data_IF_678224074962
#
_entry.id   IF_678224074962
#
_cell.length_a   1.000
_cell.length_b   1.000
_cell.length_c   1.000
_cell.angle_alpha   90.00
_cell.angle_beta   90.00
_cell.angle_gamma   90.00
#
_symmetry.space_group_name_H-M   'P 1'
#
loop_
_entity.id
_entity.type
_entity.pdbx_description
1 polymer ?
#
# COMPACT_ATOMS: atom_id res chain seq x y z
N UNK A 1 -45.49 -44.68 -26.48
CA UNK A 1 -45.66 -44.08 -24.86
C UNK A 1 -43.91 -43.60 -25.37
N UNK A 2 -43.92 -42.23 -25.14
CA UNK A 2 -42.55 -41.78 -24.68
C UNK A 2 -42.05 -40.66 -23.70
N UNK A 3 -41.49 -40.61 -23.00
CA UNK A 3 -41.74 -39.72 -22.06
C UNK A 3 -40.74 -38.25 -22.67
N UNK A 4 -41.66 -36.99 -22.47
CA UNK A 4 -40.59 -36.21 -22.56
C UNK A 4 -40.14 -35.86 -21.52
N UNK A 5 -38.73 -34.92 -21.06
CA UNK A 5 -38.00 -33.86 -20.79
C UNK A 5 -36.68 -33.53 -21.39
N UNK A 6 -36.83 -32.62 -21.91
CA UNK A 6 -35.74 -31.92 -22.20
C UNK A 6 -35.85 -31.02 -20.86
N UNK A 7 -34.81 -30.37 -20.40
CA UNK A 7 -34.74 -29.29 -19.28
C UNK A 7 -32.91 -29.37 -19.26
N UNK A 8 -32.73 -27.73 -20.34
CA UNK A 8 -31.49 -27.66 -20.13
C UNK A 8 -31.21 -26.92 -18.96
N UNK A 9 -29.61 -27.38 -18.55
CA UNK A 9 -29.17 -26.06 -17.96
C UNK A 9 -27.17 -26.25 -18.81
N UNK A 10 -26.97 -25.45 -19.10
CA UNK A 10 -25.68 -25.49 -19.53
C UNK A 10 -25.01 -24.46 -18.72
N UNK A 11 -23.75 -24.75 -17.61
CA UNK A 11 -23.33 -23.99 -16.35
C UNK A 11 -21.45 -23.50 -17.65
N UNK A 12 -22.07 -23.36 -18.42
CA UNK A 12 -20.71 -22.52 -19.40
C UNK A 12 -20.69 -21.25 -18.70
N UNK A 13 -20.22 -21.16 -17.06
CA UNK A 13 -20.03 -19.99 -16.63
C UNK A 13 -18.67 -19.24 -17.22
N UNK A 14 -18.64 -18.23 -17.95
CA UNK A 14 -17.49 -17.78 -18.61
C UNK A 14 -16.46 -17.11 -17.55
N UNK A 15 -15.63 -18.41 -17.27
CA UNK A 15 -14.14 -18.08 -16.68
C UNK A 15 -13.71 -16.46 -17.31
N UNK A 16 -13.93 -15.32 -16.32
CA UNK A 16 -13.22 -14.30 -16.46
C UNK A 16 -11.93 -14.79 -16.10
N UNK A 17 -11.03 -14.54 -16.89
CA UNK A 17 -9.49 -15.04 -16.55
C UNK A 17 -9.22 -14.14 -14.86
N UNK A 18 -8.52 -14.77 -14.18
CA UNK A 18 -7.85 -14.25 -12.78
C UNK A 18 -6.57 -13.64 -13.14
N UNK A 19 -6.78 -12.73 -13.41
CA UNK A 19 -5.36 -11.71 -13.62
C UNK A 19 -5.20 -11.40 -12.12
N UNK A 20 -3.88 -12.65 -11.73
CA UNK A 20 -3.32 -12.15 -10.74
C UNK A 20 -3.06 -10.58 -10.69
N UNK A 21 -2.83 -9.91 -9.94
CA UNK A 21 -1.93 -9.28 -9.72
C UNK A 21 -0.48 -9.04 -9.22
N UNK A 22 0.29 -9.40 -10.44
CA UNK A 22 1.92 -9.50 -10.14
C UNK A 22 2.17 -9.16 -8.96
N UNK A 23 1.89 -9.17 -8.14
CA UNK A 23 3.24 -8.62 -7.14
C UNK A 23 4.74 -8.34 -7.97
N UNK A 24 5.77 -7.84 -7.21
CA UNK A 24 6.86 -8.11 -7.40
C UNK A 24 7.04 -9.52 -7.01
N UNK A 25 7.91 -10.34 -7.92
CA UNK A 25 7.91 -11.76 -7.47
C UNK A 25 9.09 -11.95 -6.00
N UNK A 26 8.75 -12.19 -4.77
CA UNK A 26 9.78 -12.45 -3.96
C UNK A 26 11.00 -12.85 -4.47
N UNK A 27 12.27 -11.74 -4.46
CA UNK A 27 12.84 -12.54 -4.78
C UNK A 27 13.54 -13.48 -4.18
N UNK A 28 13.29 -15.15 -4.89
CA UNK A 28 13.82 -16.16 -4.54
C UNK A 28 15.56 -15.81 -4.88
N UNK A 29 15.93 -15.21 -3.77
CA UNK A 29 17.90 -15.87 -3.80
C UNK A 29 18.26 -17.22 -3.43
N UNK A 30 18.88 -17.58 -4.78
CA UNK A 30 19.28 -18.59 -5.00
C UNK A 30 20.67 -18.19 -4.59
N UNK A 31 20.70 -19.04 -3.91
CA UNK A 31 22.55 -18.53 -2.83
C UNK A 31 23.49 -19.72 -4.34
N UNK A 32 24.34 -18.28 -4.87
CA UNK A 32 25.30 -19.14 -5.44
C UNK A 32 26.90 -19.48 -4.38
N UNK A 33 26.79 -20.82 -4.28
CA UNK A 33 28.26 -21.13 -4.10
C UNK A 33 29.98 -20.47 -4.02
N UNK A 34 30.12 -20.11 -2.91
CA UNK A 34 31.43 -19.93 -2.94
C UNK A 34 32.30 -18.63 -3.17
N UNK A 35 32.47 -17.71 -2.80
CA UNK A 35 33.61 -16.41 -2.71
C UNK A 35 33.89 -15.70 -1.31
N UNK A 36 34.25 -16.16 -0.20
CA UNK A 36 34.00 -15.58 0.98
C UNK A 36 35.67 -14.29 1.10
N UNK A 37 34.39 -13.34 0.50
CA UNK A 37 35.07 -11.94 1.15
C UNK A 37 34.16 -11.40 1.97
N UNK A 38 34.25 -10.69 3.24
CA UNK A 38 33.47 -9.97 3.84
C UNK A 38 32.67 -8.98 3.42
N UNK A 39 31.51 -9.28 2.98
CA UNK A 39 30.46 -8.28 2.68
C UNK A 39 30.23 -7.52 3.73
N UNK A 40 30.26 -6.02 3.69
CA UNK A 40 30.28 -4.74 4.29
C UNK A 40 28.60 -4.56 4.52
N UNK A 41 28.04 -3.87 5.58
CA UNK A 41 26.77 -3.70 5.88
C UNK A 41 26.37 -2.43 4.51
N UNK A 42 27.19 -1.61 3.83
CA UNK A 42 27.45 -0.43 2.75
C UNK A 42 26.75 -1.65 1.86
N UNK A 43 27.77 -2.58 1.51
CA UNK A 43 27.71 -3.60 0.37
C UNK A 43 26.46 -4.28 0.25
N UNK A 44 25.79 -4.29 1.39
CA UNK A 44 24.48 -5.09 1.40
C UNK A 44 23.45 -4.28 1.05
N UNK A 45 23.19 -3.31 1.77
CA UNK A 45 22.35 -2.17 1.61
C UNK A 45 22.30 -1.80 0.04
N UNK A 46 23.32 -1.22 -0.65
CA UNK A 46 23.56 -1.13 -2.30
C UNK A 46 22.76 -2.22 -3.06
N UNK A 47 23.27 -3.80 -2.69
CA UNK A 47 22.49 -4.92 -3.10
C UNK A 47 21.15 -4.83 -3.38
N UNK A 48 20.15 -4.66 -2.12
CA UNK A 48 19.35 -4.61 -1.96
C UNK A 48 18.45 -3.26 -2.49
N UNK A 49 19.11 -2.22 -2.73
CA UNK A 49 18.52 -1.12 -3.51
C UNK A 49 18.50 -1.50 -5.08
N UNK A 50 19.91 -2.26 -5.47
CA UNK A 50 19.96 -2.49 -6.87
C UNK A 50 18.35 -3.74 -7.04
N UNK A 51 18.74 -4.57 -6.75
CA UNK A 51 17.58 -5.72 -6.81
C UNK A 51 16.10 -4.81 -6.71
N UNK A 52 15.57 -4.10 -5.97
CA UNK A 52 14.40 -2.91 -5.75
C UNK A 52 14.18 -2.14 -6.99
N UNK A 53 14.94 -1.54 -7.30
CA UNK A 53 15.29 -0.73 -8.79
C UNK A 53 15.29 -1.39 -9.78
N UNK A 54 16.07 -2.38 -9.73
CA UNK A 54 15.57 -3.69 -11.14
C UNK A 54 14.41 -4.18 -11.36
N UNK A 55 13.57 -4.07 -10.16
CA UNK A 55 12.60 -4.96 -10.14
C UNK A 55 11.06 -3.40 -10.32
N UNK A 56 11.67 -2.20 -10.34
CA UNK A 56 10.70 -0.94 -11.14
C UNK A 56 11.29 -0.43 -12.21
N UNK A 57 12.48 -1.04 -13.22
CA UNK A 57 12.80 -0.83 -14.32
C UNK A 57 11.74 -1.86 -15.79
N UNK A 58 11.04 -2.39 -14.72
CA UNK A 58 10.33 -3.74 -15.60
C UNK A 58 8.79 -2.99 -15.92
N UNK A 59 8.39 -2.87 -17.44
CA UNK A 59 6.74 -1.98 -17.51
C UNK A 59 5.54 -2.61 -16.88
N UNK A 60 5.75 -4.19 -16.87
CA UNK A 60 4.48 -4.56 -15.83
C UNK A 60 4.09 -4.01 -14.51
N UNK A 61 4.86 -3.60 -13.78
CA UNK A 61 4.63 -3.10 -12.53
C UNK A 61 4.13 -1.70 -12.64
N UNK A 62 4.61 -0.80 -13.94
CA UNK A 62 4.02 0.37 -14.51
C UNK A 62 2.64 0.08 -14.80
N UNK A 63 2.25 -0.58 -15.51
CA UNK A 63 1.77 -0.95 -15.94
C UNK A 63 -0.11 -1.29 -15.31
N UNK A 64 0.81 -1.79 -14.15
CA UNK A 64 -0.58 -2.66 -13.53
C UNK A 64 -0.56 -1.28 -12.20
N UNK A 65 0.41 -0.31 -11.98
CA UNK A 65 0.34 1.14 -11.41
C UNK A 65 -0.68 1.78 -12.00
N UNK A 66 -0.70 1.83 -13.41
CA UNK A 66 -0.98 2.77 -14.11
C UNK A 66 -2.93 2.55 -14.38
N UNK A 67 -2.99 1.31 -14.61
CA UNK A 67 -4.34 0.79 -14.78
C UNK A 67 -4.88 1.01 -13.66
N UNK A 68 -4.43 0.86 -12.48
CA UNK A 68 -5.32 1.36 -11.17
C UNK A 68 -5.68 2.47 -11.28
N UNK A 69 -7.03 2.69 -11.72
CA UNK A 69 -7.85 4.10 -11.52
C UNK A 69 -8.28 5.08 -10.43
N UNK A 70 -8.50 4.10 -9.20
CA UNK A 70 -8.93 4.78 -8.04
C UNK A 70 -7.79 5.41 -7.56
N UNK A 71 -6.19 4.95 -7.65
CA UNK A 71 -5.04 5.65 -7.41
C UNK A 71 -5.11 6.83 -8.00
N UNK A 72 -4.66 6.41 -9.52
CA UNK A 72 -4.61 7.77 -10.36
C UNK A 72 -5.42 8.51 -10.63
N UNK A 73 -6.91 8.63 -10.58
CA UNK A 73 -7.99 9.34 -10.37
C UNK A 73 -7.64 10.39 -9.25
N UNK A 74 -7.18 9.57 -8.33
CA UNK A 74 -6.84 10.28 -6.65
C UNK A 74 -6.40 11.43 -6.94
N UNK A 75 -4.94 10.66 -7.10
CA UNK A 75 -3.99 12.02 -7.42
C UNK A 75 -4.25 12.74 -8.17
N UNK A 76 -4.62 12.56 -9.67
CA UNK A 76 -5.29 13.82 -10.50
C UNK A 76 -6.29 14.72 -9.95
N UNK A 77 -7.56 14.02 -9.13
CA UNK A 77 -8.62 14.94 -8.42
C UNK A 77 -7.50 16.01 -7.63
N UNK A 78 -6.27 14.97 -6.78
CA UNK A 78 -5.88 16.13 -5.43
C UNK A 78 -5.18 17.10 -6.49
N UNK A 79 -4.53 16.95 -7.25
CA UNK A 79 -3.32 18.08 -8.02
C UNK A 79 -4.31 19.20 -8.44
N UNK A 80 -5.76 18.59 -9.25
CA UNK A 80 -6.80 19.74 -9.58
C UNK A 80 -7.51 20.20 -8.59
N UNK A 81 -7.66 19.55 -7.40
CA UNK A 81 -8.38 20.10 -6.41
C UNK A 81 -7.50 21.47 -5.91
N UNK A 82 -5.91 21.33 -5.58
CA UNK A 82 -4.94 22.16 -4.63
C UNK A 82 -4.58 22.50 -5.63
N UNK A 83 -4.87 23.01 -7.31
CA UNK A 83 -4.54 23.56 -8.57
C UNK A 83 -3.70 25.03 -8.03
N UNK A 84 -4.22 26.05 -6.87
CA UNK A 84 -3.88 27.13 -6.59
C UNK A 84 -2.71 27.06 -5.74
N UNK A 85 -2.15 25.84 -5.40
CA UNK A 85 -1.18 25.89 -4.59
C UNK A 85 0.28 25.24 -5.39
N UNK A 86 -0.23 24.92 -6.83
CA UNK A 86 0.62 23.96 -7.79
C UNK A 86 0.69 25.42 -9.14
N UNK A 87 -0.01 26.55 -9.40
CA UNK A 87 -0.08 27.09 -10.27
C UNK A 87 1.22 27.91 -10.56
N UNK A 88 2.28 28.27 -11.30
CA UNK A 88 3.40 29.12 -10.98
C UNK A 88 4.41 28.53 -9.95
N UNK A 89 4.31 27.55 -9.55
CA UNK A 89 4.85 26.99 -8.29
C UNK A 89 6.23 25.71 -8.76
N UNK A 90 7.21 25.65 -8.17
CA UNK A 90 8.06 24.52 -8.10
C UNK A 90 7.57 23.26 -7.31
N UNK A 91 7.59 22.35 -8.06
CA UNK A 91 7.39 21.15 -7.65
C UNK A 91 8.00 19.71 -7.66
N UNK A 92 8.45 18.85 -6.73
CA UNK A 92 9.36 17.56 -6.67
C UNK A 92 8.58 16.66 -6.73
N UNK A 93 8.24 16.18 -7.51
CA UNK A 93 7.67 14.17 -7.50
C UNK A 93 8.97 13.68 -7.37
N UNK A 94 8.71 12.81 -6.28
CA UNK A 94 9.82 11.73 -5.82
C UNK A 94 9.23 9.97 -5.77
N UNK A 95 10.10 9.66 -6.63
CA UNK A 95 9.89 8.31 -7.31
C UNK A 95 9.02 8.56 -8.17
N UNK A 96 9.33 9.22 -9.16
CA UNK A 96 8.17 10.02 -10.34
C UNK A 96 7.85 8.57 -11.56
N UNK A 97 8.67 7.34 -11.30
CA UNK A 97 8.18 6.19 -12.33
C UNK A 97 8.05 6.99 -13.31
N UNK A 98 6.84 6.71 -14.30
CA UNK A 98 6.80 6.80 -15.59
C UNK A 98 6.32 8.73 -16.05
N UNK A 99 6.74 9.35 -14.80
CA UNK A 99 6.17 10.91 -14.65
C UNK A 99 4.69 10.75 -14.90
N UNK A 100 3.63 10.01 -14.77
CA UNK A 100 2.46 10.32 -15.05
C UNK A 100 2.31 11.69 -13.99
N UNK A 101 2.41 11.78 -12.62
CA UNK A 101 2.00 12.61 -12.02
C UNK A 101 3.09 14.19 -12.42
N UNK A 102 4.03 14.08 -12.74
CA UNK A 102 4.83 14.98 -12.87
C UNK A 102 4.04 16.00 -13.85
N UNK A 103 3.45 14.95 -15.28
CA UNK A 103 3.25 15.42 -16.30
C UNK A 103 1.51 15.77 -15.94
N UNK A 104 0.99 15.98 -14.94
CA UNK A 104 -0.29 16.58 -14.36
C UNK A 104 0.06 17.64 -13.62
N UNK A 105 1.33 17.67 -12.61
CA UNK A 105 1.08 19.19 -12.02
C UNK A 105 1.70 19.91 -13.12
N UNK A 106 2.64 19.49 -14.04
CA UNK A 106 3.07 20.46 -15.33
C UNK A 106 1.54 21.25 -16.32
N UNK A 107 0.74 19.68 -16.41
CA UNK A 107 -0.66 20.67 -16.95
C UNK A 107 -1.67 21.42 -15.73
N UNK A 108 -1.54 21.53 -14.91
CA UNK A 108 -1.83 22.51 -13.41
C UNK A 108 -1.65 23.75 -13.69
N UNK A 109 -0.36 24.14 -14.16
CA UNK A 109 0.25 25.03 -14.33
C UNK A 109 1.61 25.51 -13.53
N UNK A 110 1.86 24.36 -13.05
CA UNK A 110 3.16 24.22 -12.23
C UNK A 110 4.26 25.18 -12.90
N UNK A 111 5.42 26.14 -12.12
CA UNK A 111 6.11 27.07 -13.27
C UNK A 111 7.64 25.78 -13.92
N UNK A 112 7.49 24.76 -12.38
CA UNK A 112 8.48 23.55 -12.89
C UNK A 112 8.29 22.80 -12.02
N UNK A 113 8.79 21.22 -12.73
CA UNK A 113 8.65 20.06 -11.96
C UNK A 113 9.74 19.36 -11.97
N UNK A 114 10.89 19.23 -10.83
CA UNK A 114 11.49 18.28 -10.89
C UNK A 114 10.90 16.73 -10.69
N UNK A 115 11.02 15.67 -11.74
CA UNK A 115 10.52 14.23 -11.30
C UNK A 115 11.99 13.53 -10.87
N UNK A 116 11.82 12.85 -9.87
CA UNK A 116 13.19 12.15 -9.85
C UNK A 116 12.61 10.59 -10.05
N UNK A 117 13.76 10.18 -10.21
CA UNK A 117 13.14 8.71 -10.17
C UNK A 117 14.65 8.00 -10.04
N UNK A 118 14.78 6.66 -9.48
CA UNK A 118 15.87 6.20 -9.10
C UNK A 118 16.49 4.76 -9.91
N UNK A 119 15.40 4.37 -10.48
CA UNK A 119 15.27 3.09 -11.52
C UNK A 119 15.46 3.68 -13.21
N UNK A 120 15.77 2.75 -14.26
CA UNK A 120 16.27 2.92 -15.53
C UNK A 120 14.73 3.57 -16.04
N UNK A 121 13.66 3.53 -15.55
CA UNK A 121 12.14 4.00 -16.01
C UNK A 121 12.17 5.41 -16.43
N UNK A 122 13.53 6.49 -15.34
CA UNK A 122 13.59 7.58 -15.90
C UNK A 122 13.85 7.86 -17.44
N UNK A 123 14.34 7.15 -18.34
CA UNK A 123 14.76 7.12 -19.83
C UNK A 123 13.35 7.08 -20.26
N UNK A 124 12.47 6.61 -19.75
CA UNK A 124 11.34 6.66 -20.36
C UNK A 124 10.17 7.60 -20.13
N UNK A 125 10.50 8.24 -18.32
CA UNK A 125 9.60 9.29 -18.46
C UNK A 125 10.13 10.65 -19.12
N UNK A 126 11.39 10.62 -19.52
CA UNK A 126 12.26 11.38 -20.38
C UNK A 126 11.27 11.41 -21.49
N UNK A 127 11.22 10.47 -22.43
CA UNK A 127 10.16 10.22 -23.80
C UNK A 127 9.24 10.85 -23.72
N UNK A 128 8.47 10.54 -22.24
CA UNK A 128 6.78 10.88 -22.00
C UNK A 128 6.58 12.35 -22.31
N UNK A 129 7.65 12.90 -21.48
CA UNK A 129 8.00 14.70 -21.33
C UNK A 129 8.15 14.73 -22.69
N UNK A 130 8.55 14.92 -23.13
CA UNK A 130 9.11 14.57 -24.80
C UNK A 130 8.03 14.98 -25.57
N UNK A 131 7.19 13.62 -25.77
CA UNK A 131 6.22 13.09 -26.24
C UNK A 131 5.00 14.60 -26.29
N UNK A 132 5.06 14.50 -24.86
CA UNK A 132 3.74 16.00 -24.81
C UNK A 132 4.29 17.30 -24.50
N UNK A 133 5.16 17.74 -25.24
CA UNK A 133 5.95 18.93 -25.15
C UNK A 133 6.41 19.95 -23.86
N UNK A 134 6.39 18.64 -22.74
CA UNK A 134 6.76 19.60 -21.51
C UNK A 134 8.01 19.53 -21.17
N UNK A 135 9.20 19.86 -22.06
CA UNK A 135 10.63 19.18 -21.71
C UNK A 135 11.44 20.68 -21.34
N UNK A 136 10.74 21.58 -21.17
CA UNK A 136 10.64 22.87 -20.90
C UNK A 136 10.57 23.44 -19.47
N UNK A 137 9.99 22.07 -18.44
CA UNK A 137 8.75 22.63 -17.65
C UNK A 137 9.38 21.32 -16.94
N UNK A 138 9.32 20.61 -16.83
CA UNK A 138 9.34 19.26 -16.43
C UNK A 138 11.12 18.43 -16.32
N UNK A 139 11.81 18.74 -15.34
CA UNK A 139 12.97 17.76 -15.54
C UNK A 139 13.02 16.69 -14.77
N UNK A 140 13.49 15.62 -15.79
CA UNK A 140 13.68 14.53 -15.02
C UNK A 140 14.69 14.40 -15.18
N UNK A 141 15.14 14.08 -13.51
CA UNK A 141 16.34 13.53 -13.19
C UNK A 141 16.37 12.15 -12.23
N UNK A 142 17.62 11.61 -13.30
CA UNK A 142 18.06 9.56 -12.45
C UNK A 142 18.49 9.78 -11.25
N UNK A 143 17.98 9.34 -10.31
CA UNK A 143 19.09 9.10 -8.98
C UNK A 143 18.19 9.53 -8.01
N UNK A 144 18.49 8.73 -6.75
CA UNK A 144 17.88 8.53 -5.36
C UNK A 144 17.92 10.15 -5.09
N UNK A 145 16.44 10.48 -4.23
CA UNK A 145 16.06 11.49 -4.08
C UNK A 145 17.15 12.16 -2.94
N UNK A 146 17.64 11.26 -2.00
CA UNK A 146 18.67 11.50 -1.25
C UNK A 146 19.95 12.22 -1.86
N UNK A 147 20.69 11.43 -3.18
CA UNK A 147 21.76 11.94 -3.62
C UNK A 147 21.75 13.44 -5.06
N UNK A 148 20.09 13.64 -5.07
CA UNK A 148 20.51 14.52 -5.90
C UNK A 148 20.79 16.14 -5.44
N UNK A 149 20.77 16.97 -6.06
CA UNK A 149 21.07 17.90 -5.70
C UNK A 149 19.60 18.96 -7.05
N UNK A 150 19.01 19.35 -6.20
CA UNK A 150 17.76 20.61 -6.61
C UNK A 150 18.72 21.64 -6.86
N UNK A 151 18.45 22.59 -7.87
CA UNK A 151 19.01 24.01 -7.91
C UNK A 151 18.03 24.81 -6.94
N UNK A 152 16.76 24.96 -6.48
CA UNK A 152 15.94 25.66 -5.86
C UNK A 152 15.22 24.78 -4.54
N UNK A 153 15.05 25.11 -3.53
CA UNK A 153 13.38 24.79 -2.68
C UNK A 153 12.56 24.61 -3.80
N UNK A 154 11.90 23.88 -2.98
CA UNK A 154 10.61 23.68 -3.62
C UNK A 154 9.04 23.64 -2.78
N UNK A 155 7.90 24.38 -3.77
CA UNK A 155 6.65 24.43 -2.77
C UNK A 155 5.98 23.38 -2.45
N UNK A 156 5.80 22.24 -3.27
CA UNK A 156 5.01 21.53 -3.55
C UNK A 156 5.88 20.09 -3.55
N UNK A 157 5.53 19.16 -2.38
CA UNK A 157 6.26 17.86 -2.68
C UNK A 157 5.05 16.94 -3.38
N UNK A 158 4.67 16.03 -4.02
CA UNK A 158 3.91 15.31 -4.65
C UNK A 158 4.91 13.64 -4.68
N UNK A 159 4.48 12.51 -3.96
CA UNK A 159 4.80 11.00 -3.97
C UNK A 159 3.95 10.17 -4.27
N UNK A 160 3.89 8.95 -4.51
CA UNK A 160 2.81 7.53 -4.70
C UNK A 160 3.96 6.81 -4.16
N UNK A 161 3.96 6.88 -2.74
CA UNK A 161 5.15 6.56 -2.14
C UNK A 161 4.95 4.89 -0.88
N UNK A 162 3.64 4.68 -1.26
CA UNK A 162 2.68 3.88 -0.70
C UNK A 162 2.89 2.08 -0.99
N UNK A 163 3.34 1.20 -0.39
CA UNK A 163 3.84 -0.39 -0.27
C UNK A 163 2.17 -0.68 0.26
N UNK A 164 2.45 -1.97 -0.10
CA UNK A 164 1.63 -2.69 0.60
C UNK A 164 1.79 -2.95 2.09
N UNK A 165 0.24 -3.31 2.59
CA UNK A 165 0.21 -2.60 4.31
C UNK A 165 0.95 -1.18 4.66
N UNK A 166 0.51 -0.23 3.67
CA UNK A 166 1.52 1.03 3.33
C UNK A 166 2.52 0.66 3.30
N UNK A 167 3.52 0.36 4.58
CA UNK A 167 4.57 0.73 4.45
C UNK A 167 5.80 0.00 4.03
N UNK A 168 5.32 -0.68 3.67
CA UNK A 168 6.47 -2.14 3.01
C UNK A 168 7.00 -1.26 1.29
N UNK A 169 8.08 -1.98 1.34
CA UNK A 169 9.74 -1.34 0.29
C UNK A 169 9.81 -0.12 0.91
N UNK A 170 9.68 0.40 1.64
CA UNK A 170 10.26 1.67 2.89
C UNK A 170 10.76 3.29 1.91
N UNK A 171 9.54 3.74 1.24
CA UNK A 171 9.80 4.51 0.48
C UNK A 171 9.40 6.01 1.42
N UNK A 172 8.92 5.75 2.26
CA UNK A 172 8.16 6.75 3.20
C UNK A 172 9.39 7.81 3.75
N UNK A 173 10.74 6.88 4.25
CA UNK A 173 11.88 7.96 4.64
C UNK A 173 12.48 8.70 3.30
N UNK A 174 12.26 8.40 2.30
CA UNK A 174 12.39 9.18 1.30
C UNK A 174 11.76 10.18 0.54
N UNK A 175 10.52 10.29 1.03
CA UNK A 175 9.93 11.34 1.05
C UNK A 175 9.98 12.24 1.91
N UNK A 176 10.43 12.06 3.10
CA UNK A 176 10.34 12.13 4.38
C UNK A 176 11.58 13.48 4.57
N UNK A 177 12.50 12.31 4.02
CA UNK A 177 14.29 13.31 3.74
C UNK A 177 13.93 14.47 2.54
N UNK A 178 12.66 14.28 1.28
CA UNK A 178 12.42 15.37 0.69
C UNK A 178 11.88 16.74 1.18
N UNK A 179 10.96 16.03 2.18
CA UNK A 179 10.22 17.40 3.23
C UNK A 179 11.50 17.87 3.73
N UNK A 180 12.44 17.35 4.67
CA UNK A 180 13.39 18.35 4.99
C UNK A 180 14.40 18.95 4.78
N UNK A 181 14.58 18.23 3.23
CA UNK A 181 15.57 18.96 2.79
C UNK A 181 15.16 19.92 1.88
N UNK A 182 14.10 19.61 0.83
CA UNK A 182 13.74 20.78 -0.18
C UNK A 182 12.15 21.39 0.29
N UNK A 183 11.44 20.90 0.97
CA UNK A 183 10.16 22.05 1.16
C UNK A 183 10.32 23.27 1.67
N UNK A 184 9.53 24.08 1.44
CA UNK A 184 9.99 25.58 1.67
C UNK A 184 8.73 25.40 3.00
N UNK A 185 8.78 26.09 4.06
CA UNK A 185 7.67 26.65 4.63
C UNK A 185 6.76 27.02 4.46
N UNK A 186 5.60 25.97 5.38
CA UNK A 186 4.09 25.82 4.32
C UNK A 186 4.04 25.40 3.35
N UNK A 187 4.73 24.84 2.79
CA UNK A 187 4.50 23.78 1.05
C UNK A 187 3.59 22.97 1.48
N UNK A 188 3.36 22.05 0.25
CA UNK A 188 1.88 21.16 0.20
C UNK A 188 2.71 20.25 -0.07
N UNK A 189 2.41 18.93 0.58
CA UNK A 189 2.64 17.72 0.79
C UNK A 189 1.39 16.51 0.09
N UNK A 190 1.51 16.15 -1.01
CA UNK A 190 0.16 15.37 -1.43
C UNK A 190 1.15 13.07 -1.56
N UNK A 191 0.49 12.59 -0.82
CA UNK A 191 -0.59 12.62 0.07
C UNK A 191 0.08 13.52 1.31
N UNK A 192 -1.17 14.34 1.74
CA UNK A 192 -0.62 14.97 3.34
C UNK A 192 -0.58 14.16 4.60
N UNK A 193 -1.32 12.43 4.69
CA UNK A 193 -1.81 12.34 5.79
C UNK A 193 -1.88 10.78 5.40
N UNK A 194 -1.22 9.52 5.83
CA UNK A 194 -1.96 8.88 6.01
C UNK A 194 -2.20 7.77 7.14
N UNK A 195 -2.94 6.52 6.71
CA UNK A 195 -3.70 5.65 8.18
C UNK A 195 -3.42 4.64 7.63
N UNK A 196 -2.63 3.93 8.89
CA UNK A 196 -2.71 2.04 8.44
C UNK A 196 -4.07 2.06 9.24
N UNK A 197 -5.00 0.84 9.12
CA UNK A 197 -6.32 0.24 9.57
C UNK A 197 -5.91 -1.45 9.98
N UNK A 198 -6.51 -1.43 10.49
CA UNK A 198 -6.47 -3.30 10.82
C UNK A 198 -8.05 -3.39 11.16
N UNK A 199 -8.50 -4.56 10.84
CA UNK A 199 -9.47 -5.23 11.60
C UNK A 199 -9.28 -7.05 11.67
N UNK A 200 -9.89 -7.57 12.55
CA UNK A 200 -10.54 -9.35 12.40
C UNK A 200 -10.99 -9.84 11.51
N UNK A 201 -10.68 -10.66 10.10
CA UNK A 201 -11.78 -10.82 9.01
C UNK A 201 -11.80 -12.23 9.47
N UNK A 202 -12.86 -12.66 8.41
CA UNK A 202 -13.01 -14.20 8.48
C UNK A 202 -12.83 -14.85 6.90
N UNK A 203 -12.62 -15.71 6.47
CA UNK A 203 -12.41 -16.23 5.25
C UNK A 203 -12.53 -17.38 5.23
N UNK A 204 -13.51 -18.13 5.52
CA UNK A 204 -14.09 -19.56 4.91
C UNK A 204 -13.64 -20.32 3.97
N UNK A 205 -14.47 -19.78 2.98
CA UNK A 205 -13.84 -20.14 1.33
C UNK A 205 -12.39 -20.38 1.01
N UNK A 206 -11.26 -19.27 1.66
CA UNK A 206 -10.09 -19.62 1.27
C UNK A 206 -9.61 -20.56 2.43
N UNK A 207 -10.11 -20.29 3.61
CA UNK A 207 -9.27 -21.56 4.38
C UNK A 207 -10.06 -22.80 4.41
N UNK A 208 -11.11 -23.19 3.72
CA UNK A 208 -11.45 -24.20 2.84
C UNK A 208 -11.09 -24.99 1.97
N UNK A 209 -10.67 -24.02 0.98
CA UNK A 209 -9.73 -24.41 -0.58
C UNK A 209 -8.06 -24.21 -0.55
N UNK A 210 -7.96 -24.11 0.47
CA UNK A 210 -6.02 -24.83 0.81
C UNK A 210 -5.89 -25.05 2.27
N UNK A 211 -6.15 -25.13 3.33
CA UNK A 211 -6.16 -26.31 4.65
C UNK A 211 -7.29 -27.23 4.49
N UNK A 212 -8.31 -26.96 4.45
CA UNK A 212 -9.20 -27.95 4.57
C UNK A 212 -9.69 -29.10 3.23
N UNK A 213 -8.82 -28.65 2.41
CA UNK A 213 -9.00 -29.16 0.67
C UNK A 213 -7.94 -30.29 1.40
N UNK A 214 -6.96 -30.86 1.67
CA UNK A 214 -6.24 -31.91 2.05
C UNK A 214 -7.01 -32.79 3.00
N UNK A 215 -8.25 -32.84 3.08
CA UNK A 215 -8.73 -33.59 4.27
C UNK A 215 -9.34 -35.03 3.40
N UNK A 216 -9.83 -34.26 2.14
CA UNK A 216 -10.42 -35.45 1.22
C UNK A 216 -10.53 -34.84 -0.88
N UNK A 217 -8.96 -35.77 -0.95
CA UNK A 217 -8.55 -34.79 -2.19
C UNK A 217 -9.27 -36.03 -3.21
N UNK A 218 -10.74 -36.02 -3.90
CA UNK A 218 -10.76 -37.28 -4.34
C UNK A 218 -11.22 -38.76 -4.01
N UNK A 219 -11.38 -38.42 -2.85
CA UNK A 219 -11.89 -39.86 -1.56
C UNK A 219 -10.71 -40.09 -1.29
N UNK A 220 -9.54 -39.42 -1.08
CA UNK A 220 -8.02 -39.61 -0.42
C UNK A 220 -8.06 -38.90 0.63
N UNK A 221 -7.93 -39.42 1.85
CA UNK A 221 -7.45 -39.04 2.78
C UNK A 221 -5.81 -38.56 2.71
N UNK A 222 -5.80 -37.24 2.74
CA UNK A 222 -4.19 -36.31 2.43
C UNK A 222 -3.99 -35.38 4.05
N UNK A 223 -5.27 -35.80 4.55
CA UNK A 223 -5.40 -34.88 5.78
C UNK A 223 -3.49 -35.13 6.65
N UNK A 224 -2.81 -35.57 6.21
CA UNK A 224 -0.89 -35.71 6.44
C UNK A 224 -0.66 -34.50 6.03
N UNK A 225 -1.31 -33.82 4.91
CA UNK A 225 -0.49 -32.38 4.57
C UNK A 225 -1.01 -31.22 5.21
N UNK A 226 -2.13 -31.24 6.35
CA UNK A 226 -2.73 -29.98 6.67
C UNK A 226 -1.99 -29.63 7.77
N UNK A 227 -1.18 -30.01 8.41
CA UNK A 227 -0.11 -29.07 8.95
C UNK A 227 0.81 -27.87 8.52
N UNK A 228 1.33 -28.56 7.39
CA UNK A 228 2.14 -27.87 6.44
C UNK A 228 0.87 -27.13 5.90
N UNK A 229 -0.07 -27.26 5.33
CA UNK A 229 -0.33 -25.98 5.08
C UNK A 229 -1.16 -24.81 5.59
N UNK A 230 -1.46 -25.17 6.79
CA UNK A 230 -1.68 -24.61 7.64
C UNK A 230 -0.67 -23.49 8.58
N UNK A 231 1.05 -24.28 8.18
CA UNK A 231 2.20 -22.89 8.08
C UNK A 231 1.97 -22.42 7.33
N UNK A 232 2.52 -22.98 6.09
CA UNK A 232 2.38 -21.62 5.25
C UNK A 232 0.99 -20.84 4.99
N UNK A 233 -0.02 -21.07 5.06
CA UNK A 233 -1.13 -20.09 5.08
C UNK A 233 -0.63 -19.03 6.32
N UNK A 234 -0.13 -18.95 7.37
CA UNK A 234 0.33 -18.20 8.39
C UNK A 234 2.01 -17.62 8.15
N UNK A 235 2.24 -18.47 7.64
CA UNK A 235 3.98 -18.17 7.19
C UNK A 235 4.44 -16.74 6.70
N UNK A 236 3.89 -16.71 5.97
CA UNK A 236 3.48 -14.70 5.10
C UNK A 236 2.23 -14.57 4.73
N UNK A 237 2.77 -12.75 5.18
CA UNK A 237 1.44 -11.94 4.81
C UNK A 237 0.73 -12.76 3.31
N UNK A 238 -0.65 -12.57 3.18
CA UNK A 238 -1.11 -12.14 1.91
C UNK A 238 -1.43 -11.51 1.38
N UNK A 239 -1.17 -10.79 0.06
CA UNK A 239 -2.07 -9.78 -0.44
C UNK A 239 -3.45 -10.55 -1.60
N UNK A 240 -4.59 -9.90 -0.66
CA UNK A 240 -5.62 -10.68 -1.94
C UNK A 240 -7.01 -9.39 -1.34
N UNK A 241 -8.01 -9.51 -2.31
CA UNK A 241 -9.09 -8.40 -2.13
C UNK A 241 -10.05 -9.40 -1.12
N UNK A 242 -10.23 -8.67 -0.02
CA UNK A 242 -11.26 -9.46 0.65
C UNK A 242 -12.66 -8.53 0.59
N UNK A 243 -13.75 -8.74 0.69
CA UNK A 243 -15.25 -8.28 0.75
C UNK A 243 -15.09 -8.05 2.04
N UNK A 244 -16.17 -6.34 1.83
CA UNK A 244 -16.73 -5.58 3.66
C UNK A 244 -17.18 -6.82 4.41
N UNK A 245 -18.08 -7.64 3.90
CA UNK A 245 -18.42 -8.92 4.77
C UNK A 245 -17.80 -9.63 5.45
N UNK A 246 -16.84 -9.72 5.07
CA UNK A 246 -16.10 -10.57 6.01
C UNK A 246 -14.84 -10.00 6.89
N UNK A 247 -15.23 -8.42 7.03
CA UNK A 247 -14.89 -7.66 7.97
C UNK A 247 -15.38 -7.77 9.48
N UNK A 248 -15.21 -8.39 10.22
CA UNK A 248 -15.89 -8.93 11.69
C UNK A 248 -15.95 -8.31 12.48
N UNK A 249 -15.41 -7.05 12.30
CA UNK A 249 -15.29 -5.78 13.46
C UNK A 249 -15.25 -4.48 13.26
N UNK A 250 -16.25 -3.33 14.06
CA UNK A 250 -14.96 -2.26 13.59
C UNK A 250 -13.62 -2.49 13.93
N UNK A 251 -12.75 -1.47 12.83
CA UNK A 251 -11.63 -1.26 12.00
C UNK A 251 -10.62 -0.83 13.37
N UNK A 252 -9.59 -1.06 14.10
CA UNK A 252 -8.94 -0.13 14.72
C UNK A 252 -7.74 0.33 13.85
N UNK A 253 -7.34 1.64 13.74
CA UNK A 253 -6.15 2.14 13.72
C UNK A 253 -4.87 1.55 14.28
N UNK A 254 -3.89 1.29 12.94
CA UNK A 254 -2.42 1.09 13.29
C UNK A 254 -1.69 2.00 13.88
N UNK A 255 -1.73 3.22 12.73
CA UNK A 255 -1.02 3.55 12.84
C UNK A 255 -1.63 5.64 11.67
N UNK A 256 -1.67 6.72 12.79
CA UNK A 256 -1.48 7.81 12.01
C UNK A 256 -0.72 8.30 11.24
N UNK A 257 -0.18 8.75 10.11
CA UNK A 257 0.82 9.88 9.72
C UNK A 257 0.91 10.72 9.24
N UNK A 258 1.12 11.86 9.78
CA UNK A 258 1.62 13.44 9.43
C UNK A 258 2.33 13.69 8.51
N UNK A 259 2.52 13.61 7.10
CA UNK A 259 3.85 13.54 6.33
C UNK A 259 4.63 14.92 6.77
N UNK A 260 3.77 16.19 7.26
CA UNK A 260 4.38 17.30 8.08
C UNK A 260 5.20 17.09 9.06
N UNK A 261 5.57 16.18 9.66
CA UNK A 261 5.53 16.37 11.35
C UNK A 261 6.37 14.57 11.66
N UNK A 262 6.04 13.90 10.70
CA UNK A 262 6.60 12.32 11.10
C UNK A 262 7.93 12.06 10.80
N UNK A 263 8.56 11.30 11.89
CA UNK A 263 9.88 10.92 11.87
C UNK A 263 10.33 9.52 11.39
N UNK A 264 11.23 9.76 10.48
CA UNK A 264 12.79 8.22 10.38
C UNK A 264 12.59 7.19 11.41
N UNK A 265 12.51 7.85 12.84
CA UNK A 265 13.02 7.35 13.92
C UNK A 265 11.50 6.38 14.53
N UNK A 266 10.36 6.93 14.47
CA UNK A 266 8.72 6.54 14.60
C UNK A 266 8.35 5.39 13.41
N UNK A 267 9.33 5.59 12.16
CA UNK A 267 9.27 4.64 11.64
C UNK A 267 9.53 3.38 11.70
N UNK A 268 10.71 3.64 12.29
CA UNK A 268 11.23 1.85 12.33
C UNK A 268 11.04 0.89 13.32
N UNK A 269 9.68 1.57 13.90
CA UNK A 269 9.14 0.80 15.20
C UNK A 269 7.79 1.39 15.56
N UNK A 270 6.82 0.82 15.01
CA UNK A 270 5.24 1.01 15.31
C UNK A 270 4.50 0.04 16.29
N UNK A 271 3.96 0.08 17.16
CA UNK A 271 3.18 -0.71 18.11
C UNK A 271 1.80 0.36 18.12
N UNK A 272 0.85 -0.66 18.23
CA UNK A 272 -0.46 -0.31 18.59
C UNK A 272 -1.58 -1.48 19.19
N UNK A 273 -2.13 -1.08 20.31
CA UNK A 273 -2.71 -2.38 20.80
C UNK A 273 -3.88 -1.86 20.05
N UNK A 274 -4.97 -2.56 19.84
CA UNK A 274 -6.54 -2.96 19.88
C UNK A 274 -7.36 -3.49 20.57
N UNK A 275 -8.69 -3.12 20.57
CA UNK A 275 -9.72 -3.77 21.49
C UNK A 275 -11.05 -3.90 20.70
N UNK A 276 -11.53 -5.00 19.95
CA UNK A 276 -12.51 -4.93 19.29
C UNK A 276 -13.79 -6.03 19.27
N UNK A 277 -14.81 -5.86 19.29
CA UNK A 277 -15.95 -6.72 19.23
C UNK A 277 -16.36 -7.37 18.03
N UNK A 278 -16.68 -8.70 17.96
CA UNK A 278 -17.24 -9.39 16.97
C UNK A 278 -18.45 -8.88 17.15
N UNK A 279 -19.07 -8.51 15.62
CA UNK A 279 -20.49 -7.98 15.33
C UNK A 279 -21.15 -9.23 14.94
N UNK A 280 -20.55 -10.64 14.87
CA UNK A 280 -20.99 -11.91 14.30
C UNK A 280 -20.31 -13.08 14.87
N UNK A 281 -20.93 -14.21 14.57
CA UNK A 281 -20.91 -15.29 15.46
C UNK A 281 -19.70 -15.68 13.91
N UNK A 282 -18.74 -16.31 14.48
CA UNK A 282 -17.54 -16.24 12.78
C UNK A 282 -16.37 -16.50 13.09
N UNK A 283 -15.69 -17.49 13.09
CA UNK A 283 -14.16 -18.07 12.91
C UNK A 283 -13.52 -17.02 12.68
N UNK A 284 -12.59 -16.18 13.55
CA UNK A 284 -11.80 -15.67 13.20
C UNK A 284 -10.29 -16.13 12.26
N UNK A 285 -10.48 -15.96 11.32
CA UNK A 285 -9.09 -16.68 10.23
C UNK A 285 -7.85 -15.73 10.35
N UNK A 286 -7.52 -14.46 10.43
CA UNK A 286 -6.72 -13.74 10.44
C UNK A 286 -7.24 -12.09 11.00
N UNK A 287 -6.29 -11.20 10.77
CA UNK A 287 -6.37 -10.14 10.53
C UNK A 287 -5.91 -9.23 9.08
N UNK A 288 -6.95 -8.70 8.73
CA UNK A 288 -6.63 -7.61 7.55
C UNK A 288 -6.13 -6.58 7.59
N UNK A 289 -5.39 -5.71 6.95
CA UNK A 289 -4.86 -4.46 7.03
C UNK A 289 -4.96 -3.51 5.70
N UNK A 290 -5.74 -2.78 5.49
CA UNK A 290 -5.45 -2.05 4.84
C UNK A 290 -4.98 -0.29 4.84
N UNK A 291 -5.00 0.86 4.13
CA UNK A 291 -4.91 2.02 4.52
C UNK A 291 -5.80 2.81 4.03
N UNK A 292 -5.63 3.95 4.25
CA UNK A 292 -6.58 5.28 3.30
C UNK A 292 -5.14 6.79 3.80
N UNK A 293 -5.13 7.27 2.62
CA UNK A 293 -4.51 8.48 2.17
C UNK A 293 -5.36 9.79 1.85
N UNK A 294 -4.86 10.70 2.61
CA UNK A 294 -5.88 11.87 2.67
C UNK A 294 -4.97 13.31 1.65
N UNK A 295 -5.54 14.06 0.73
CA UNK A 295 -5.01 14.85 0.43
C UNK A 295 -5.32 16.25 0.80
N UNK A 296 -4.95 16.56 2.50
CA UNK A 296 -4.99 17.99 2.53
C UNK A 296 -4.23 19.07 2.35
N UNK A 297 -4.97 20.35 2.36
CA UNK A 297 -4.22 21.48 1.99
C UNK A 297 -2.54 21.34 3.15
N UNK A 298 -1.99 22.60 3.01
CA UNK A 298 -1.09 22.70 3.61
C UNK A 298 -0.91 23.00 5.12
N UNK A 299 -0.20 22.90 5.83
CA UNK A 299 -0.34 22.46 7.54
C UNK A 299 -1.10 24.20 7.92
N UNK A 300 -0.74 25.14 7.84
CA UNK A 300 -1.16 26.25 8.27
C UNK A 300 -3.00 26.14 8.00
N UNK A 301 -3.76 25.33 7.21
CA UNK A 301 -5.01 25.30 6.78
C UNK A 301 -5.43 24.20 7.39
N UNK A 302 -5.07 23.30 7.97
CA UNK A 302 -5.45 21.99 8.58
C UNK A 302 -6.04 22.60 9.94
N UNK A 303 -6.87 22.58 10.41
CA UNK A 303 -7.62 22.25 11.68
C UNK A 303 -6.64 21.57 12.21
N UNK A 304 -5.78 21.06 13.15
CA UNK A 304 -5.32 19.98 13.76
C UNK A 304 -6.23 18.98 14.28
N UNK A 305 -6.56 18.00 14.02
CA UNK A 305 -7.32 16.75 14.84
C UNK A 305 -6.58 16.30 15.90
N UNK A 306 -6.93 17.07 17.11
CA UNK A 306 -6.57 16.81 18.57
C UNK A 306 -6.29 15.33 18.66
N UNK A 307 -4.75 15.24 18.88
CA UNK A 307 -4.05 13.52 18.86
C UNK A 307 -4.05 12.74 19.90
N UNK A 308 -5.80 13.08 20.36
CA UNK A 308 -6.22 11.97 21.46
C UNK A 308 -7.50 11.45 21.22
N UNK A 309 -8.24 11.76 19.72
CA UNK A 309 -9.47 11.07 19.29
C UNK A 309 -9.42 9.65 19.18
N UNK A 310 -10.43 9.27 19.51
CA UNK A 310 -11.33 7.67 19.66
C UNK A 310 -11.28 7.61 18.55
N UNK A 311 -10.64 6.35 18.06
CA UNK A 311 -10.49 5.50 16.57
C UNK A 311 -11.77 5.45 15.57
N UNK A 312 -12.96 4.96 16.77
CA UNK A 312 -14.46 4.84 16.13
C UNK A 312 -14.94 6.78 15.88
N UNK A 313 -14.07 7.58 16.56
CA UNK A 313 -14.34 9.31 16.51
C UNK A 313 -14.16 9.85 15.00
N UNK A 314 -12.49 9.35 14.89
CA UNK A 314 -12.35 9.58 13.59
C UNK A 314 -12.78 9.23 12.31
N UNK A 315 -13.57 7.51 12.70
CA UNK A 315 -13.82 6.93 11.25
C UNK A 315 -15.43 7.71 11.44
N UNK A 316 -15.80 8.27 12.33
CA UNK A 316 -17.15 8.29 12.09
C UNK A 316 -17.03 9.90 11.88
N UNK A 317 -16.41 10.80 12.46
CA UNK A 317 -16.05 12.15 11.57
C UNK A 317 -15.84 12.23 9.99
N UNK A 318 -15.26 10.91 9.89
CA UNK A 318 -14.58 11.05 8.19
C UNK A 318 -15.87 10.74 7.54
N UNK A 319 -16.56 9.92 8.14
CA UNK A 319 -17.89 9.80 7.17
C UNK A 319 -18.94 10.45 7.08
N UNK A 320 -18.48 11.93 8.35
CA UNK A 320 -19.46 12.96 8.34
C UNK A 320 -18.91 14.36 7.43
N UNK A 321 -17.47 13.92 7.32
CA UNK A 321 -16.99 14.90 6.08
C UNK A 321 -16.79 14.53 4.87
N UNK A 322 -17.57 14.04 4.41
CA UNK A 322 -18.02 14.10 3.03
C UNK A 322 -18.75 15.32 2.35
N UNK A 323 -17.72 16.66 3.10
CA UNK A 323 -18.45 17.54 2.93
C UNK A 323 -16.58 18.09 1.97
N UNK A 324 -17.38 18.35 0.76
CA UNK A 324 -16.64 18.64 -0.27
C UNK A 324 -15.38 19.33 -0.54
N UNK A 325 -14.50 19.06 0.88
CA UNK A 325 -12.95 19.64 1.03
C UNK A 325 -11.70 19.16 0.85
N UNK A 326 -11.97 17.70 0.79
CA UNK A 326 -10.82 16.55 1.08
C UNK A 326 -11.10 15.50 0.17
N UNK A 327 -9.76 15.31 -0.35
CA UNK A 327 -10.06 13.94 -1.78
C UNK A 327 -9.04 13.10 -0.86
N UNK A 328 -9.82 11.89 -1.09
CA UNK A 328 -9.01 10.55 -0.27
C UNK A 328 -9.01 9.45 -1.55
N UNK A 329 -7.82 8.47 -0.95
CA UNK A 329 -7.70 7.33 -1.56
C UNK A 329 -7.81 6.62 -0.68
N UNK A 330 -8.51 5.55 -0.68
CA UNK A 330 -8.87 4.40 0.41
C UNK A 330 -8.67 2.94 -0.10
N UNK A 331 -7.95 1.97 0.46
CA UNK A 331 -7.76 0.66 0.10
C UNK A 331 -8.80 0.03 0.63
N UNK A 332 -9.74 0.40 1.49
CA UNK A 332 -10.45 -0.81 2.37
C UNK A 332 -11.16 -1.60 1.58
N UNK A 333 -11.67 -2.59 2.45
CA UNK A 333 -12.65 -3.48 1.58
C UNK A 333 -13.81 -3.65 1.02
N UNK A 334 -14.84 -2.57 1.43
CA UNK A 334 -15.98 -1.88 1.01
C UNK A 334 -15.62 -1.11 -0.32
N UNK A 335 -14.23 -0.57 -0.46
CA UNK A 335 -14.42 0.47 -1.34
C UNK A 335 -14.07 -0.08 -3.07
N UNK A 336 -13.73 0.71 -3.90
CA UNK A 336 -13.39 0.00 -5.44
C UNK A 336 -11.77 -0.69 -5.09
N UNK A 337 -11.37 -1.97 -5.40
CA UNK A 337 -10.19 -2.43 -5.56
C UNK A 337 -8.72 -1.76 -6.58
N UNK A 338 -8.19 -1.46 -5.33
CA UNK A 338 -6.90 -1.07 -5.82
C UNK A 338 -5.93 -2.04 -5.90
N UNK A 339 -4.63 -1.76 -6.53
CA UNK A 339 -3.91 -2.73 -6.63
C UNK A 339 -3.03 -3.36 -5.79
N UNK A 340 -2.45 -2.98 -4.66
CA UNK A 340 -2.31 -2.74 -3.32
C UNK A 340 -3.14 -3.84 -2.46
N UNK A 341 -4.35 -3.80 -2.76
CA UNK A 341 -5.84 -4.75 -2.56
C UNK A 341 -5.45 -4.64 -0.72
N UNK A 342 -5.85 -5.44 0.02
CA UNK A 342 -5.27 -5.83 1.51
C UNK A 342 -4.44 -6.66 1.74
N UNK A 343 -3.81 -6.53 2.52
CA UNK A 343 -2.59 -7.60 3.26
C UNK A 343 -3.22 -8.30 4.54
N UNK A 344 -3.18 -9.61 4.37
CA UNK A 344 -3.65 -10.54 5.20
C UNK A 344 -2.87 -11.02 6.02
N UNK A 345 -2.77 -11.30 7.27
CA UNK A 345 -2.19 -12.39 8.45
C UNK A 345 -3.18 -13.15 9.20
N UNK A 346 -3.21 -14.54 8.27
CA UNK A 346 -3.47 -15.66 8.76
C UNK A 346 -3.23 -16.02 9.61
N UNK A 347 -4.24 -16.61 10.78
CA UNK A 347 -3.77 -17.37 12.19
C UNK A 347 -3.72 -19.23 11.28
N UNK A 348 -2.73 -19.61 12.09
CA UNK A 348 -2.84 -21.32 11.80
C UNK A 348 -3.94 -21.91 12.12
N UNK A 349 -4.73 -21.41 12.69
CA UNK A 349 -5.67 -22.01 13.37
C UNK A 349 -6.79 -20.92 13.65
N UNK A 350 -7.86 -20.80 13.31
CA UNK A 350 -8.62 -20.03 13.22
C UNK A 350 -9.50 -19.82 15.04
N UNK A 351 -9.67 -18.74 15.11
CA UNK A 351 -10.25 -18.39 16.77
C UNK A 351 -11.30 -18.35 16.43
N UNK A 352 -12.15 -19.31 16.91
CA UNK A 352 -13.81 -19.08 17.38
C UNK A 352 -14.43 -17.30 18.28
N UNK A 353 -15.02 -17.19 17.46
CA UNK A 353 -15.92 -15.47 18.36
C UNK A 353 -17.40 -15.57 18.12
N UNK A 354 -17.48 -15.56 19.35
CA UNK A 354 -19.41 -15.03 19.23
C UNK A 354 -19.40 -13.76 19.19
N UNK A 355 -20.60 -13.45 18.79
CA UNK A 355 -21.61 -12.13 18.67
C UNK A 355 -21.04 -11.42 19.77
N UNK A 356 -20.39 -9.59 19.92
CA UNK A 356 -20.26 -9.06 21.12
C UNK A 356 -19.08 -9.49 22.13
N UNK A 357 -18.33 -10.72 21.80
CA UNK A 357 -17.18 -11.27 22.27
C UNK A 357 -15.85 -10.04 21.56
N UNK A 358 -14.98 -9.51 22.84
CA UNK A 358 -13.90 -9.14 23.09
C UNK A 358 -12.79 -9.38 22.40
N UNK A 359 -12.30 -9.01 21.87
CA UNK A 359 -10.95 -9.55 21.07
C UNK A 359 -9.80 -8.28 21.08
N UNK A 360 -9.32 -8.51 22.19
CA UNK A 360 -7.81 -7.76 22.18
C UNK A 360 -6.72 -8.08 22.15
N UNK A 361 -5.55 -7.25 21.53
CA UNK A 361 -4.14 -7.82 21.20
C UNK A 361 -3.64 -6.01 21.64
N UNK A 362 -2.11 -6.91 20.22
CA UNK A 362 -1.45 -5.53 19.97
C UNK A 362 -1.12 -6.22 18.41
N UNK A 363 -0.50 -5.10 17.84
CA UNK A 363 0.55 -5.18 16.68
C UNK A 363 1.34 -4.72 16.75
N UNK A 364 2.33 -4.81 16.42
CA UNK A 364 4.01 -4.34 16.24
C UNK A 364 4.36 -4.20 14.94
N UNK A 365 4.55 -3.49 13.94
CA UNK A 365 4.93 -3.49 12.46
C UNK A 365 6.66 -2.70 13.22
N UNK A 366 7.71 -3.47 12.49
CA UNK A 366 9.23 -2.52 12.95
C UNK A 366 10.07 -2.96 11.30
N UNK A 367 10.89 -1.84 11.37
CA UNK A 367 12.01 -2.10 9.86
C UNK A 367 12.89 -3.51 10.44
N UNK A 368 12.84 -4.16 9.38
CA UNK A 368 13.85 -5.27 9.15
C UNK A 368 15.30 -4.81 9.41
N UNK A 369 16.42 -5.07 10.57
CA UNK A 369 17.49 -4.91 10.65
C UNK A 369 18.16 -5.27 9.19
N UNK A 370 17.85 -6.72 8.58
CA UNK A 370 18.98 -7.66 7.64
C UNK A 370 18.54 -6.71 6.73
N UNK A 371 17.41 -6.78 6.38
CA UNK A 371 16.84 -5.68 4.79
C UNK A 371 15.91 -4.63 5.35
N UNK A 372 16.39 -3.77 5.22
CA UNK A 372 15.50 -1.94 5.55
C UNK A 372 13.66 -2.23 4.98
N UNK A 373 14.48 -2.71 3.58
CA UNK A 373 12.87 -2.85 2.78
C UNK A 373 12.01 -3.21 2.80
N UNK A 374 12.48 -4.66 3.82
CA UNK A 374 11.30 -5.67 4.60
C UNK A 374 10.93 -5.07 5.68
N UNK A 375 9.86 -5.39 6.26
CA UNK A 375 8.92 -5.31 7.98
C UNK A 375 8.76 -6.77 8.29
N UNK A 376 8.98 -6.58 9.85
CA UNK A 376 8.98 -7.53 10.79
C UNK A 376 7.36 -7.07 11.37
N UNK A 377 6.42 -8.37 11.28
CA UNK A 377 4.96 -8.28 12.18
C UNK A 377 4.68 -9.09 13.09
N UNK A 378 4.35 -8.76 14.07
CA UNK A 378 4.19 -9.22 15.07
C UNK A 378 2.64 -9.07 15.77
N UNK A 379 1.97 -9.92 15.94
CA UNK A 379 0.88 -9.68 16.25
C UNK A 379 0.24 -10.82 17.33
N UNK A 380 -0.22 -10.23 18.03
CA UNK A 380 -0.91 -10.57 19.46
C UNK A 380 -2.10 -10.92 19.82
N UNK A 381 -2.70 -11.82 20.04
CA UNK A 381 -4.03 -11.79 19.88
C UNK A 381 -4.68 -13.04 21.25
N UNK A 382 -5.41 -12.03 21.98
CA UNK A 382 -5.77 -12.88 23.68
C UNK A 382 -7.11 -12.87 23.24
#
# INVERSE_FOLDING_TARGET
MLPSHLNGHSPLARRRPRLSAASPPAAAGESPAAGAGATTAADSLEEHDRIYFQSYSHIGIHEAMIKDRVRTDAYHSAIMHHKKFIEGKVVLDVGCGTGILSVFCARAGAKRVYAVEASEIATQACEIVKANNLSDQVVVIHGRVEDVDLEEKVDVIISEWMGYMLLYESMLPSVLFARDKWLKPGGLILPSHATLIMAPITNPERYEGSVDFWCDVYGIDMSALVPLAKKFTSEEPSIETIGGENVISWPSVVKHIDCYNFTVEEFKCITAKYKVSSMMLAPIHGFGFWFEVEFNGPQEYSHNLPSNLNPLEIIQKKRKRSSEDTVILSTAPEDEPTHWQQTILYFPDPIEVKQDQMVEGSVTVSQSKENPRFLNIHLECS
#
